data_IF_595924696755
#
_entry.id   IF_595924696755
#
_cell.length_a   1.000
_cell.length_b   1.000
_cell.length_c   1.000
_cell.angle_alpha   90.00
_cell.angle_beta   90.00
_cell.angle_gamma   90.00
#
_symmetry.space_group_name_H-M   'P 1'
#
loop_
_entity.id
_entity.type
_entity.pdbx_description
1 polymer ?
#
# COMPACT_ATOMS: atom_id res chain seq x y z
N UNK A 1 -9.51 12.19 -0.56
CA UNK A 1 -9.19 11.58 0.65
C UNK A 1 -10.22 12.00 1.76
N UNK A 2 -10.92 11.07 2.49
CA UNK A 2 -11.69 10.61 3.28
C UNK A 2 -12.04 12.55 4.63
N UNK A 3 -12.85 12.61 4.63
CA UNK A 3 -13.21 14.00 5.53
C UNK A 3 -12.03 13.76 6.68
N UNK A 4 -11.76 12.72 7.54
CA UNK A 4 -11.08 12.40 8.45
C UNK A 4 -9.56 12.22 8.70
N UNK A 5 -9.62 12.03 7.16
CA UNK A 5 -7.88 11.96 6.81
C UNK A 5 -7.78 10.64 7.07
N UNK A 6 -8.16 9.59 7.36
CA UNK A 6 -7.70 8.41 7.89
C UNK A 6 -7.65 7.15 6.52
N UNK A 7 -9.05 7.12 5.24
CA UNK A 7 -8.74 6.50 4.02
C UNK A 7 -9.20 7.31 2.78
N UNK A 8 -8.87 6.68 1.90
CA UNK A 8 -9.18 7.01 0.58
C UNK A 8 -10.51 6.85 -0.05
N UNK A 9 -10.67 7.93 -0.84
CA UNK A 9 -12.24 7.68 -1.38
C UNK A 9 -11.74 8.06 -2.96
N UNK A 10 -12.61 7.53 -3.63
CA UNK A 10 -13.10 7.73 -5.46
C UNK A 10 -13.33 9.38 -5.60
N UNK A 11 -13.47 10.24 -6.68
CA UNK A 11 -13.59 11.31 -7.27
C UNK A 11 -15.85 11.19 -6.55
N UNK A 12 -16.24 10.11 -6.38
CA UNK A 12 -17.84 9.68 -5.96
C UNK A 12 -18.11 10.05 -4.74
N UNK A 13 -17.06 9.83 -3.70
CA UNK A 13 -16.88 10.11 -2.41
C UNK A 13 -17.31 8.77 -1.96
N UNK A 14 -17.03 7.78 -2.61
CA UNK A 14 -17.30 6.13 -2.42
C UNK A 14 -15.79 5.89 -1.47
N UNK A 15 -15.40 4.61 -0.54
CA UNK A 15 -14.47 4.12 -0.22
C UNK A 15 -13.28 3.35 -1.25
N UNK A 16 -12.39 3.93 -1.25
CA UNK A 16 -11.11 3.05 -1.96
C UNK A 16 -10.37 2.27 -1.41
N UNK A 17 -10.51 0.94 -1.37
CA UNK A 17 -9.84 0.02 -0.72
C UNK A 17 -8.56 -0.10 -1.55
N UNK A 18 -7.30 0.54 -1.11
CA UNK A 18 -5.75 0.84 -1.56
C UNK A 18 -5.28 -0.70 -0.77
N UNK A 19 -4.87 -1.97 -1.91
CA UNK A 19 -4.24 -2.55 -1.91
C UNK A 19 -3.36 -2.52 -3.53
N UNK A 20 -2.18 -2.45 -2.56
CA UNK A 20 -0.69 -2.03 -3.72
C UNK A 20 -0.26 -3.07 -4.22
N UNK A 21 0.31 -2.24 -5.33
CA UNK A 21 1.88 -3.82 -5.74
C UNK A 21 2.96 -2.96 -6.18
N UNK A 22 4.08 -3.28 -6.04
CA UNK A 22 5.04 -2.58 -6.44
C UNK A 22 5.53 -3.18 -7.51
N UNK A 23 5.42 -2.93 -8.79
CA UNK A 23 6.36 -2.93 -10.61
C UNK A 23 7.11 -2.03 -10.95
N UNK A 24 8.64 -2.14 -10.19
CA UNK A 24 8.93 -0.51 -10.36
C UNK A 24 9.82 -0.21 -11.66
N UNK A 25 9.90 -1.67 -12.34
CA UNK A 25 10.33 -1.01 -13.66
C UNK A 25 9.53 -1.21 -14.80
N UNK A 26 8.01 -1.16 -14.46
CA UNK A 26 7.48 -1.70 -15.68
C UNK A 26 7.39 -0.60 -16.55
N UNK A 27 8.15 0.68 -16.75
CA UNK A 27 8.30 1.06 -18.01
C UNK A 27 9.07 0.91 -18.90
N UNK A 28 10.41 0.12 -18.28
CA UNK A 28 11.54 0.11 -18.59
C UNK A 28 12.00 -1.39 -19.45
N UNK A 29 11.36 -2.50 -18.36
CA UNK A 29 11.99 -3.83 -19.10
C UNK A 29 10.74 -4.37 -19.10
N UNK A 30 9.58 -4.18 -19.07
CA UNK A 30 8.11 -4.61 -20.18
C UNK A 30 8.27 -3.76 -21.49
N UNK A 31 7.26 -5.39 -22.41
CA UNK A 31 6.75 -4.58 -23.62
C UNK A 31 5.75 -3.78 -23.17
N UNK A 32 5.34 -2.87 -24.29
CA UNK A 32 3.64 -2.46 -23.58
C UNK A 32 2.16 -3.78 -23.55
N UNK A 33 2.42 -4.42 -24.38
CA UNK A 33 1.35 -5.86 -24.52
C UNK A 33 1.51 -6.86 -23.25
N UNK A 34 2.75 -6.73 -22.87
CA UNK A 34 3.11 -7.67 -21.51
C UNK A 34 2.34 -7.17 -20.46
N UNK A 35 3.03 -5.39 -20.47
CA UNK A 35 2.56 -4.76 -19.10
C UNK A 35 1.27 -4.28 -19.15
N UNK A 36 0.47 -4.78 -20.54
CA UNK A 36 -1.42 -4.71 -20.49
C UNK A 36 -1.75 -6.09 -19.65
N UNK A 37 -0.87 -7.34 -20.01
CA UNK A 37 -1.01 -8.66 -19.25
C UNK A 37 -0.84 -8.84 -17.77
N UNK A 38 0.43 -7.87 -17.41
CA UNK A 38 0.68 -7.64 -15.71
C UNK A 38 -0.38 -7.21 -15.21
N UNK A 39 -0.60 -5.78 -15.82
CA UNK A 39 -1.53 -5.33 -14.74
C UNK A 39 -2.95 -5.83 -15.11
N UNK A 40 -3.72 -6.35 -16.28
CA UNK A 40 -4.79 -7.10 -15.72
C UNK A 40 -4.84 -7.95 -14.89
N UNK A 41 -4.06 -8.90 -15.02
CA UNK A 41 -3.82 -10.00 -14.11
C UNK A 41 -3.42 -9.30 -12.86
N UNK A 42 -3.21 -8.30 -12.12
CA UNK A 42 -3.22 -7.80 -10.91
C UNK A 42 -4.50 -7.52 -10.65
N UNK A 43 -5.32 -6.89 -11.80
CA UNK A 43 -6.43 -6.60 -11.46
C UNK A 43 -7.39 -7.45 -10.91
N UNK A 44 -7.34 -8.93 -11.77
CA UNK A 44 -8.22 -9.50 -11.31
C UNK A 44 -7.59 -10.99 -10.31
N UNK A 45 -6.74 -10.26 -9.26
CA UNK A 45 -5.78 -10.57 -8.07
C UNK A 45 -6.45 -9.73 -7.08
N UNK A 46 -7.50 -8.41 -7.36
CA UNK A 46 -7.52 -7.66 -6.60
C UNK A 46 -6.91 -6.71 -6.37
N UNK A 47 -6.03 -6.34 -6.96
CA UNK A 47 -4.96 -5.29 -6.58
C UNK A 47 -5.50 -3.99 -7.14
N UNK A 48 -5.30 -2.46 -6.81
CA UNK A 48 -5.80 -1.68 -6.97
C UNK A 48 -5.36 -0.01 -6.99
N UNK A 49 -3.87 -0.36 -6.76
CA UNK A 49 -3.07 0.47 -6.66
C UNK A 49 -1.60 -0.10 -7.29
N UNK A 50 -0.40 0.44 -8.42
CA UNK A 50 0.64 -0.24 -8.91
C UNK A 50 2.00 0.70 -8.64
N UNK A 51 2.61 0.65 -7.70
CA UNK A 51 3.70 1.78 -8.05
C UNK A 51 4.78 1.71 -8.52
N UNK A 52 5.08 2.65 -9.61
CA UNK A 52 6.07 2.13 -10.75
C UNK A 52 7.07 3.91 -10.88
N UNK A 53 8.39 3.40 -10.63
CA UNK A 53 9.44 4.30 -11.11
C UNK A 53 8.92 4.99 -12.80
N UNK A 54 9.16 6.41 -13.25
CA UNK A 54 8.75 6.64 -14.65
C UNK A 54 10.06 6.56 -15.80
N UNK A 55 11.34 6.47 -14.95
CA UNK A 55 12.17 6.39 -15.62
C UNK A 55 13.31 4.84 -15.28
N UNK A 56 12.23 4.21 -14.44
CA UNK A 56 12.87 2.78 -14.08
C UNK A 56 13.74 3.36 -12.49
N UNK A 57 14.04 1.86 -11.84
CA UNK A 57 14.96 1.93 -10.89
C UNK A 57 16.47 2.46 -11.00
N UNK A 58 16.91 3.21 -10.16
CA UNK A 58 18.38 3.92 -10.20
C UNK A 58 18.59 5.20 -10.67
N UNK A 59 19.45 5.47 -11.27
CA UNK A 59 19.60 6.99 -11.79
C UNK A 59 18.96 7.15 -13.20
N UNK A 60 17.92 6.66 -14.01
CA UNK A 60 16.93 6.94 -15.12
C UNK A 60 17.97 6.88 -16.16
N UNK A 61 19.70 6.18 -16.15
CA UNK A 61 20.07 6.08 -17.22
C UNK A 61 19.56 4.64 -18.12
N UNK A 62 19.48 3.72 -17.28
CA UNK A 62 19.38 2.76 -18.70
C UNK A 62 18.19 2.67 -19.35
N UNK A 63 18.23 2.64 -20.80
CA UNK A 63 17.52 2.01 -22.02
C UNK A 63 16.09 1.46 -21.24
N UNK A 64 14.61 2.08 -21.83
CA UNK A 64 13.62 0.82 -22.57
C UNK A 64 14.12 -0.63 -23.19
N UNK A 65 13.53 -1.49 -23.37
CA UNK A 65 13.60 -2.61 -24.04
C UNK A 65 13.03 -1.89 -25.47
N UNK A 66 13.16 -0.51 -25.86
CA UNK A 66 13.07 0.08 -27.74
C UNK A 66 14.54 0.52 -27.97
N UNK A 67 15.50 0.59 -26.44
CA UNK A 67 16.68 1.36 -26.44
C UNK A 67 16.73 2.94 -26.23
N UNK A 68 15.60 3.08 -25.80
CA UNK A 68 14.88 4.84 -25.41
C UNK A 68 15.45 5.09 -23.71
N UNK A 69 16.09 6.13 -23.59
CA UNK A 69 16.43 6.48 -22.15
C UNK A 69 15.39 7.88 -22.20
N UNK A 70 15.30 8.21 -20.90
CA UNK A 70 14.25 8.67 -20.48
C UNK A 70 14.22 10.29 -20.91
N UNK A 71 15.75 10.86 -20.70
CA UNK A 71 16.43 12.19 -21.35
C UNK A 71 17.12 11.97 -22.47
N UNK A 72 17.47 12.91 -22.99
CA UNK A 72 18.48 13.49 -24.21
C UNK A 72 19.57 14.05 -24.28
N UNK A 73 20.55 13.41 -23.88
CA UNK A 73 22.24 13.88 -23.37
C UNK A 73 22.26 13.55 -21.98
N UNK A 74 21.09 12.68 -21.05
CA UNK A 74 20.74 12.77 -19.82
C UNK A 74 20.86 14.15 -19.48
N UNK A 75 19.59 14.88 -19.89
CA UNK A 75 19.09 16.25 -19.03
C UNK A 75 17.86 16.08 -19.35
N UNK A 76 17.33 16.22 -17.66
CA UNK A 76 16.29 15.86 -17.45
C UNK A 76 15.42 17.41 -17.76
N UNK A 77 16.12 18.07 -18.27
CA UNK A 77 14.90 19.89 -18.86
C UNK A 77 14.94 18.80 -20.72
N UNK A 78 15.60 18.13 -21.05
CA UNK A 78 15.53 17.80 -22.49
C UNK A 78 14.45 16.06 -22.05
N UNK A 79 13.24 16.06 -21.39
CA UNK A 79 12.49 14.45 -21.58
C UNK A 79 12.58 13.84 -23.45
N UNK A 80 13.14 12.89 -23.24
CA UNK A 80 13.00 11.95 -24.60
C UNK A 80 11.35 11.54 -24.68
N UNK A 81 11.05 12.32 -26.13
CA UNK A 81 9.40 11.92 -26.05
C UNK A 81 8.93 10.36 -26.73
N UNK A 82 10.49 9.63 -27.41
CA UNK A 82 10.16 8.41 -27.88
C UNK A 82 10.40 7.06 -26.81
N UNK A 83 10.86 7.60 -25.49
CA UNK A 83 11.03 6.78 -24.03
C UNK A 83 9.49 6.93 -23.66
N UNK A 84 8.65 8.39 -23.24
CA UNK A 84 7.66 8.65 -22.99
C UNK A 84 6.39 8.12 -23.73
N UNK A 85 6.46 7.89 -25.06
CA UNK A 85 5.30 7.25 -25.84
C UNK A 85 5.26 5.90 -25.21
N UNK A 86 6.16 5.33 -24.83
CA UNK A 86 6.13 3.96 -23.98
C UNK A 86 5.25 4.28 -22.78
N UNK A 87 5.76 4.89 -22.23
CA UNK A 87 5.28 5.21 -20.75
C UNK A 87 3.45 5.54 -21.07
N UNK A 88 3.14 6.51 -21.66
CA UNK A 88 1.50 6.97 -22.01
C UNK A 88 1.15 5.23 -22.38
N UNK A 89 1.69 4.54 -23.82
CA UNK A 89 0.67 3.37 -23.69
C UNK A 89 0.61 2.61 -22.36
N UNK A 90 1.25 2.18 -21.40
CA UNK A 90 1.23 1.81 -20.73
C UNK A 90 0.27 2.59 -19.12
N UNK A 91 0.60 3.74 -19.55
CA UNK A 91 -0.85 4.57 -18.22
C UNK A 91 -2.24 4.13 -18.46
N UNK A 92 -2.27 4.17 -20.13
CA UNK A 92 -3.87 3.82 -20.58
C UNK A 92 -3.77 2.46 -20.80
N UNK A 93 -2.80 1.09 -20.47
CA UNK A 93 -3.70 0.08 -19.69
C UNK A 93 -3.81 0.08 -18.52
N UNK A 94 -3.02 0.41 -17.90
CA UNK A 94 -3.50 0.91 -16.17
C UNK A 94 -4.81 1.50 -16.35
N UNK A 95 -4.89 2.55 -17.10
CA UNK A 95 -6.64 3.00 -16.92
C UNK A 95 -7.67 2.20 -17.27
N UNK A 96 -7.13 1.45 -18.72
CA UNK A 96 -8.15 0.09 -19.24
C UNK A 96 -8.60 -0.71 -18.07
N UNK A 97 -7.61 -1.23 -17.53
CA UNK A 97 -7.73 -1.67 -16.04
C UNK A 97 -8.37 -1.43 -14.86
N UNK A 98 -8.09 -0.51 -14.70
CA UNK A 98 -8.63 0.50 -13.80
C UNK A 98 -8.08 0.58 -12.49
N UNK A 99 -7.00 0.61 -12.68
CA UNK A 99 -5.86 0.73 -11.53
C UNK A 99 -5.33 2.26 -11.53
N UNK A 100 -5.36 2.65 -9.98
CA UNK A 100 -4.26 3.58 -9.82
C UNK A 100 -3.05 3.34 -10.36
N UNK A 101 -1.90 3.78 -11.06
CA UNK A 101 -0.53 3.95 -10.68
C UNK A 101 -0.17 5.16 -10.26
N UNK A 102 0.99 4.85 -9.16
CA UNK A 102 1.57 6.04 -8.06
C UNK A 102 2.93 5.66 -9.45
N UNK A 103 3.22 7.23 -9.64
CA UNK A 103 4.05 6.94 -10.50
C UNK A 103 5.27 7.76 -9.69
N UNK A 104 6.23 7.42 -9.57
CA UNK A 104 7.91 7.73 -9.05
C UNK A 104 8.41 8.69 -10.12
N UNK A 105 8.35 10.05 -9.47
CA UNK A 105 8.86 10.86 -10.29
C UNK A 105 10.33 11.44 -10.30
N UNK A 106 10.82 10.80 -9.18
CA UNK A 106 11.95 11.06 -8.30
C UNK A 106 13.00 9.93 -7.49
N UNK A 107 13.79 9.76 -7.44
CA UNK A 107 14.61 9.00 -7.08
C UNK A 107 16.16 9.61 -6.11
N UNK A 108 16.36 8.98 -5.14
CA UNK A 108 17.66 9.90 -4.28
C UNK A 108 18.82 9.61 -5.37
N UNK A 109 18.90 8.45 -6.25
CA UNK A 109 20.19 8.11 -6.99
C UNK A 109 20.00 9.20 -8.40
N UNK A 110 19.03 10.23 -8.81
CA UNK A 110 18.65 11.41 -9.42
C UNK A 110 19.40 12.91 -8.87
N UNK A 111 19.85 12.92 -7.81
CA UNK A 111 20.21 13.78 -7.41
C UNK A 111 21.32 14.60 -7.99
N UNK A 112 22.32 13.80 -8.95
CA UNK A 112 23.46 14.72 -9.76
C UNK A 112 22.47 14.92 -11.27
N UNK A 113 21.46 14.64 -11.42
CA UNK A 113 20.73 15.28 -12.30
C UNK A 113 19.64 16.08 -11.72
N UNK A 114 18.94 15.82 -11.34
CA UNK A 114 17.83 16.37 -10.65
C UNK A 114 17.66 17.19 -9.49
N UNK A 115 18.41 18.76 -9.58
CA UNK A 115 18.49 19.29 -8.93
C UNK A 115 17.35 20.51 -7.97
N UNK A 116 17.04 21.27 -7.01
CA UNK A 116 16.53 22.41 -6.87
C UNK A 116 16.11 23.31 -8.00
N UNK A 117 17.32 23.17 -8.83
CA UNK A 117 16.94 24.44 -9.60
C UNK A 117 16.58 23.72 -11.13
N UNK A 118 16.59 22.70 -11.16
CA UNK A 118 15.63 22.19 -12.12
C UNK A 118 14.31 21.34 -12.14
N UNK A 119 14.07 20.82 -10.58
CA UNK A 119 13.05 19.81 -10.31
C UNK A 119 11.93 20.49 -10.38
N UNK A 120 11.72 21.58 -10.80
CA UNK A 120 9.93 22.32 -10.84
C UNK A 120 9.86 22.34 -12.29
N UNK A 121 11.08 22.44 -13.46
CA UNK A 121 10.34 22.36 -14.75
C UNK A 121 10.81 21.13 -15.50
N UNK A 122 10.91 20.31 -14.53
CA UNK A 122 11.32 18.84 -15.00
C UNK A 122 9.55 18.38 -14.70
N UNK A 123 9.36 18.21 -13.01
CA UNK A 123 7.90 17.94 -12.95
C UNK A 123 6.85 18.61 -12.92
N UNK A 124 7.06 19.73 -13.71
CA UNK A 124 5.69 20.12 -14.21
C UNK A 124 5.66 20.00 -15.60
N UNK A 125 6.90 19.42 -16.65
CA UNK A 125 6.86 19.03 -18.00
C UNK A 125 5.64 17.41 -17.30
N UNK A 126 6.21 16.35 -16.78
CA UNK A 126 5.62 15.55 -16.47
C UNK A 126 3.84 15.36 -16.10
N UNK A 127 3.77 16.22 -15.33
CA UNK A 127 2.04 16.64 -14.75
C UNK A 127 1.34 16.92 -15.72
N UNK A 128 2.03 17.90 -16.50
CA UNK A 128 1.52 18.59 -18.14
C UNK A 128 1.14 17.67 -19.15
N UNK A 129 1.49 16.49 -19.28
CA UNK A 129 1.55 15.56 -19.45
C UNK A 129 0.65 14.50 -19.46
N UNK A 130 0.18 13.78 -18.09
CA UNK A 130 -0.44 13.31 -17.52
C UNK A 130 -1.25 13.72 -16.85
N UNK A 131 -1.67 15.10 -16.77
CA UNK A 131 -2.99 16.04 -16.16
C UNK A 131 -4.37 15.37 -16.07
N UNK A 132 -4.41 14.78 -17.53
CA UNK A 132 -5.91 14.32 -17.76
C UNK A 132 -6.03 12.82 -17.49
N UNK A 133 -5.22 12.01 -17.02
CA UNK A 133 -5.18 10.40 -16.62
C UNK A 133 -5.94 10.70 -15.34
N UNK A 134 -6.72 9.97 -15.00
CA UNK A 134 -7.20 10.75 -13.65
C UNK A 134 -6.84 9.13 -12.51
N UNK A 135 -6.67 8.27 -12.80
CA UNK A 135 -5.91 7.13 -12.12
C UNK A 135 -4.20 7.24 -12.11
N UNK A 136 -3.95 8.45 -11.75
CA UNK A 136 -2.74 8.99 -11.80
C UNK A 136 -2.26 9.30 -9.79
N UNK A 137 -0.95 8.63 -9.04
CA UNK A 137 -0.65 9.70 -7.88
C UNK A 137 0.69 9.92 -8.27
N UNK A 138 1.04 10.72 -7.70
CA UNK A 138 2.67 11.17 -7.94
C UNK A 138 3.45 10.88 -6.94
N UNK A 139 4.63 10.25 -6.92
CA UNK A 139 5.54 9.92 -5.62
C UNK A 139 7.09 10.21 -6.20
N UNK A 140 7.86 10.26 -4.89
CA UNK A 140 8.52 10.56 -4.79
C UNK A 140 10.14 9.81 -4.16
N UNK A 141 11.18 9.50 -4.12
CA UNK A 141 11.87 8.13 -3.04
C UNK A 141 12.95 8.73 -3.08
N UNK A 142 13.41 10.09 -1.98
CA UNK A 142 14.40 10.41 -1.12
C UNK A 142 14.91 9.44 -0.38
N UNK A 143 16.06 9.74 -0.16
CA UNK A 143 16.85 9.84 1.96
C UNK A 143 15.30 9.86 2.45
N UNK A 144 15.31 9.63 3.94
CA UNK A 144 14.15 10.46 4.92
C UNK A 144 15.11 11.67 5.65
N UNK A 145 15.46 11.97 5.08
CA UNK A 145 16.70 12.98 5.47
C UNK A 145 16.36 14.39 4.66
N UNK A 146 16.48 15.53 5.87
CA UNK A 146 16.03 17.12 5.63
C UNK A 146 16.85 17.63 4.68
N UNK A 147 18.17 17.50 3.90
CA UNK A 147 18.81 17.92 2.38
C UNK A 147 17.78 17.91 1.84
N UNK A 148 17.03 16.65 1.21
CA UNK A 148 16.71 16.24 0.11
C UNK A 148 14.98 17.20 -0.21
N UNK A 149 14.74 17.68 1.32
CA UNK A 149 13.43 18.61 1.12
C UNK A 149 13.24 19.93 -0.07
N UNK A 150 14.56 20.37 -0.03
CA UNK A 150 14.52 21.85 -1.08
C UNK A 150 14.22 21.26 -2.31
N UNK A 151 14.64 19.73 -3.09
CA UNK A 151 14.30 19.40 -3.84
C UNK A 151 12.84 18.57 -4.29
N UNK A 152 12.68 17.94 -3.41
CA UNK A 152 11.15 17.87 -3.04
C UNK A 152 10.01 19.00 -2.73
N UNK A 153 10.61 19.83 -2.40
CA UNK A 153 9.80 20.99 -2.72
C UNK A 153 9.31 21.86 -3.81
N UNK A 154 10.56 21.50 -4.95
CA UNK A 154 10.69 22.25 -6.03
C UNK A 154 9.72 20.68 -6.61
N UNK A 155 9.70 19.64 -6.91
CA UNK A 155 9.22 18.92 -7.76
C UNK A 155 7.57 18.62 -7.35
N UNK A 156 7.45 19.06 -5.82
CA UNK A 156 5.86 19.15 -5.53
C UNK A 156 5.42 20.14 -6.04
N UNK A 157 5.80 21.54 -5.86
CA UNK A 157 5.03 22.50 -6.79
C UNK A 157 5.41 22.62 -8.14
N UNK A 158 6.18 21.75 -9.08
CA UNK A 158 6.30 21.57 -10.61
C UNK A 158 4.96 20.82 -10.91
N UNK A 159 4.98 19.45 -9.89
CA UNK A 159 3.82 18.74 -9.97
C UNK A 159 2.02 19.53 -10.18
N UNK A 160 2.13 20.50 -9.29
CA UNK A 160 0.89 21.48 -8.86
C UNK A 160 0.69 22.02 -10.36
N UNK A 161 1.78 23.30 -10.10
CA UNK A 161 1.60 23.88 -11.33
C UNK A 161 1.14 23.07 -12.59
N UNK A 162 1.64 21.66 -12.84
CA UNK A 162 1.69 21.06 -14.25
C UNK A 162 0.41 20.56 -14.63
N UNK A 163 -0.80 19.65 -13.45
CA UNK A 163 -2.20 19.21 -13.28
C UNK A 163 -2.81 20.34 -12.53
N UNK A 164 -2.79 21.25 -12.18
CA UNK A 164 -3.82 22.03 -11.60
C UNK A 164 -3.65 21.71 -10.08
N UNK A 165 -2.78 20.95 -9.48
CA UNK A 165 -3.44 20.39 -8.66
C UNK A 165 -4.40 18.68 -7.92
N UNK A 166 -4.66 18.53 -9.72
CA UNK A 166 -5.71 17.52 -9.69
C UNK A 166 -5.46 16.14 -9.03
N UNK A 167 -3.77 15.38 -9.14
CA UNK A 167 -3.46 14.90 -8.40
C UNK A 167 -3.06 14.14 -6.98
N UNK A 168 -2.97 13.38 -5.97
CA UNK A 168 -2.44 13.06 -5.09
C UNK A 168 -0.76 13.29 -5.34
N UNK A 169 0.01 13.61 -4.21
CA UNK A 169 1.26 13.24 -3.96
C UNK A 169 1.68 12.77 -2.91
N UNK A 170 2.73 11.91 -2.46
CA UNK A 170 3.02 11.53 -1.55
C UNK A 170 4.86 11.05 -1.83
N UNK A 171 5.01 10.77 -0.69
CA UNK A 171 6.98 10.51 -0.30
C UNK A 171 7.14 8.97 0.13
N UNK A 172 8.04 8.26 -1.00
CA UNK A 172 8.31 6.86 0.09
C UNK A 172 9.55 6.70 -0.11
N UNK A 173 10.33 6.96 0.77
CA UNK A 173 11.93 7.25 1.29
C UNK A 173 12.04 5.96 0.94
N UNK A 174 13.55 5.99 0.17
CA UNK A 174 14.66 4.86 0.10
C UNK A 174 16.11 5.19 0.40
N UNK A 175 16.60 4.86 1.52
CA UNK A 175 15.93 4.13 2.19
C UNK A 175 15.04 4.79 3.63
N UNK A 176 14.08 3.69 4.05
CA UNK A 176 13.60 3.95 4.94
C UNK A 176 14.09 4.75 6.36
N UNK A 177 13.09 5.59 7.07
CA UNK A 177 11.31 4.67 7.23
C UNK A 177 10.35 5.18 7.08
N UNK A 178 10.05 6.58 7.26
CA UNK A 178 8.86 6.79 7.13
C UNK A 178 8.97 8.38 6.27
N UNK A 179 7.96 8.46 5.47
CA UNK A 179 7.54 10.26 4.91
C UNK A 179 7.57 11.11 6.27
N UNK A 180 6.58 10.46 7.09
CA UNK A 180 6.26 11.23 8.20
C UNK A 180 7.24 11.85 9.08
N UNK A 181 8.48 11.11 8.64
CA UNK A 181 9.66 11.15 9.99
C UNK A 181 10.56 12.38 9.80
N UNK A 182 9.83 13.11 8.99
CA UNK A 182 10.82 14.37 8.42
C UNK A 182 10.30 15.19 7.33
N UNK A 183 9.10 15.17 6.89
CA UNK A 183 8.17 16.10 6.00
C UNK A 183 6.56 15.66 6.22
N UNK A 184 6.14 15.53 7.40
CA UNK A 184 4.88 15.51 7.87
C UNK A 184 3.95 16.06 7.76
N UNK A 185 4.15 17.50 7.85
CA UNK A 185 4.00 19.00 7.87
C UNK A 185 3.99 19.54 6.63
N UNK A 186 4.21 18.57 5.56
CA UNK A 186 4.34 19.68 4.52
C UNK A 186 2.64 19.80 3.62
N UNK A 187 2.21 20.70 3.36
CA UNK A 187 1.13 21.00 3.10
C UNK A 187 0.79 20.12 1.70
N UNK A 188 1.76 20.15 0.65
CA UNK A 188 1.84 19.20 -0.63
C UNK A 188 1.43 17.46 -0.22
N UNK A 189 1.80 17.09 0.99
CA UNK A 189 2.28 16.03 1.24
C UNK A 189 0.41 15.11 1.37
N UNK A 190 0.37 14.35 0.15
CA UNK A 190 -1.58 14.30 0.92
C UNK A 190 -1.48 13.15 1.96
N UNK A 191 -0.48 12.20 1.82
CA UNK A 191 -0.65 10.66 2.33
C UNK A 191 0.49 10.55 3.13
N UNK A 192 0.97 9.65 4.07
CA UNK A 192 2.54 9.16 4.07
C UNK A 192 2.64 7.75 4.01
N UNK A 193 4.17 7.39 3.06
CA UNK A 193 4.67 6.12 2.54
C UNK A 193 5.70 5.61 3.72
N UNK A 194 5.72 4.52 4.26
CA UNK A 194 6.80 3.64 4.93
C UNK A 194 7.35 2.72 4.47
N UNK A 195 8.84 2.10 4.58
CA UNK A 195 9.34 0.98 3.62
C UNK A 195 10.32 0.49 4.96
N UNK A 196 9.86 -0.56 5.52
CA UNK A 196 10.21 -1.10 6.91
C UNK A 196 11.79 -2.45 6.33
N UNK A 197 11.81 -2.45 4.40
CA UNK A 197 12.71 -3.24 4.23
C UNK A 197 12.02 -4.35 4.41
N UNK A 198 13.45 -5.66 4.29
CA UNK A 198 13.00 -7.01 4.88
C UNK A 198 12.35 -7.06 6.69
N UNK A 199 12.51 -6.16 7.53
CA UNK A 199 11.99 -6.00 8.88
C UNK A 199 10.71 -6.15 9.13
N UNK A 200 10.12 -6.82 8.45
CA UNK A 200 7.95 -7.15 8.34
C UNK A 200 7.97 -6.82 9.81
N UNK A 201 8.63 -7.11 10.95
CA UNK A 201 7.86 -7.12 12.36
C UNK A 201 7.43 -5.76 12.68
N UNK A 202 8.67 -4.60 11.70
CA UNK A 202 8.28 -3.07 12.37
C UNK A 202 7.13 -2.54 11.72
N UNK A 203 6.50 -3.52 10.64
CA UNK A 203 5.02 -3.20 10.01
C UNK A 203 4.24 -2.46 10.94
N UNK A 204 3.48 -3.23 11.81
CA UNK A 204 2.73 -2.64 12.28
C UNK A 204 3.29 -1.05 13.46
N UNK A 205 4.42 -1.44 14.11
CA UNK A 205 4.82 -0.11 14.70
C UNK A 205 4.54 0.97 13.95
N UNK A 206 5.72 1.36 12.68
CA UNK A 206 5.63 2.24 11.72
C UNK A 206 3.84 2.36 11.19
N UNK A 207 3.02 1.89 10.73
CA UNK A 207 2.28 2.19 10.37
C UNK A 207 0.62 2.83 11.61
N UNK A 208 1.42 2.17 12.89
CA UNK A 208 0.58 2.94 13.88
C UNK A 208 1.10 4.55 14.47
N UNK A 209 2.17 4.33 14.14
CA UNK A 209 3.19 5.98 14.35
C UNK A 209 2.70 6.80 13.73
N UNK A 210 2.32 6.30 12.43
CA UNK A 210 1.91 7.68 11.12
C UNK A 210 0.46 7.54 11.41
N UNK A 211 -0.40 6.98 11.89
CA UNK A 211 -2.09 6.49 11.76
C UNK A 211 -1.95 8.18 13.45
N UNK A 212 -1.37 7.93 14.52
CA UNK A 212 -1.08 8.57 15.09
C UNK A 212 -0.54 9.97 15.21
N UNK A 213 0.02 10.42 14.14
CA UNK A 213 0.38 12.02 13.55
C UNK A 213 -1.02 12.66 13.69
N UNK A 214 -0.64 13.98 13.69
CA UNK A 214 -1.49 15.52 13.67
C UNK A 214 -0.62 16.36 12.67
N UNK A 215 -1.13 16.70 11.65
CA UNK A 215 -2.61 16.69 11.09
C UNK A 215 -2.72 14.98 10.52
N UNK A 216 -3.92 14.79 10.88
CA UNK A 216 -4.10 13.30 10.20
C UNK A 216 -3.98 13.35 8.62
N UNK A 217 -3.22 11.94 8.32
CA UNK A 217 -2.67 11.60 7.04
C UNK A 217 -3.21 10.04 6.98
N UNK A 218 -3.34 9.58 5.52
CA UNK A 218 -3.52 8.03 5.68
C UNK A 218 -2.21 7.82 5.32
N UNK A 219 -2.05 6.46 5.88
CA UNK A 219 -0.65 6.12 6.32
C UNK A 219 -0.87 4.20 5.32
N UNK A 220 0.32 4.60 4.37
CA UNK A 220 0.78 3.13 3.46
C UNK A 220 2.04 2.74 3.88
N UNK A 221 1.78 1.13 3.89
CA UNK A 221 2.57 0.63 3.83
C UNK A 221 2.82 0.07 2.47
N UNK A 222 3.94 1.38 1.97
CA UNK A 222 4.14 1.37 0.46
C UNK A 222 5.06 0.36 0.08
N UNK A 223 6.01 -0.23 0.90
CA UNK A 223 6.79 -1.32 0.64
C UNK A 223 7.79 -2.25 2.22
N UNK A 224 6.85 -3.32 2.19
CA UNK A 224 7.15 -3.89 3.03
C UNK A 224 7.92 -5.24 2.51
N UNK A 225 8.24 -6.73 3.12
CA UNK A 225 8.92 -7.43 2.61
C UNK A 225 8.55 -8.46 1.40
N UNK A 226 9.28 -8.00 0.44
CA UNK A 226 9.16 -8.80 -0.49
C UNK A 226 8.57 -10.19 -0.81
N UNK A 227 7.98 -10.99 -1.14
CA UNK A 227 7.45 -12.62 -1.75
C UNK A 227 8.89 -13.20 -2.13
N UNK A 228 9.57 -14.29 -1.73
CA UNK A 228 10.01 -15.01 -2.53
C UNK A 228 11.93 -14.34 -1.83
N UNK A 229 11.75 -13.65 -1.32
CA UNK A 229 13.07 -13.37 -0.61
C UNK A 229 13.11 -14.07 0.56
N UNK A 230 14.01 -15.60 0.73
CA UNK A 230 14.22 -16.30 1.13
C UNK A 230 13.53 -16.97 2.57
N UNK A 231 12.96 -15.92 3.52
CA UNK A 231 12.56 -16.09 4.87
C UNK A 231 11.11 -15.52 4.59
N UNK A 232 10.79 -14.66 3.62
CA UNK A 232 8.95 -14.17 3.42
C UNK A 232 8.55 -14.60 2.78
N UNK A 233 7.52 -15.89 3.21
CA UNK A 233 6.47 -16.72 2.44
C UNK A 233 5.36 -15.92 2.38
N UNK A 234 4.27 -16.56 2.04
CA UNK A 234 3.04 -15.87 1.72
C UNK A 234 2.26 -16.18 3.18
N UNK A 235 2.65 -17.00 4.49
CA UNK A 235 1.85 -16.20 5.22
C UNK A 235 2.81 -14.77 5.61
N UNK A 236 4.29 -14.57 5.56
CA UNK A 236 4.59 -13.32 6.32
C UNK A 236 3.78 -12.67 5.33
N UNK A 237 3.57 -12.49 3.97
CA UNK A 237 3.07 -11.58 3.40
C UNK A 237 1.61 -11.48 3.77
N UNK A 238 0.89 -12.47 4.07
CA UNK A 238 -0.51 -12.22 4.91
C UNK A 238 -0.23 -11.28 6.34
N UNK A 239 0.81 -11.34 7.39
CA UNK A 239 1.00 -11.02 8.43
C UNK A 239 1.23 -9.31 8.34
N UNK A 240 2.04 -9.13 6.92
CA UNK A 240 2.31 -7.64 6.71
C UNK A 240 0.64 -6.73 6.45
N UNK A 241 0.17 -7.86 5.64
CA UNK A 241 -1.03 -7.31 5.37
C UNK A 241 -1.93 -6.73 6.14
N UNK A 242 -2.14 -8.13 6.95
CA UNK A 242 -3.34 -7.49 8.23
C UNK A 242 -2.74 -6.63 9.33
N UNK A 243 -1.51 -7.15 9.87
CA UNK A 243 -0.74 -6.05 10.24
C UNK A 243 -0.77 -4.34 10.33
N UNK A 244 -0.34 -3.88 8.61
CA UNK A 244 -0.89 -2.61 8.26
C UNK A 244 -2.91 -2.40 8.21
N UNK A 245 -3.71 -3.22 7.81
CA UNK A 245 -4.91 -2.45 8.13
C UNK A 245 -5.11 -2.11 9.23
N UNK A 246 -4.73 -3.47 10.29
CA UNK A 246 -5.11 -3.35 11.79
C UNK A 246 -4.72 -2.42 12.63
N UNK A 247 -2.96 -1.47 12.27
CA UNK A 247 -2.81 -0.29 12.48
C UNK A 247 -3.24 0.82 12.04
N UNK A 248 -4.25 0.70 11.52
CA UNK A 248 -4.76 1.90 10.79
C UNK A 248 -4.42 2.66 9.33
N UNK A 249 -3.18 1.46 8.65
CA UNK A 249 -3.18 1.66 7.23
C UNK A 249 -3.34 1.34 6.34
N UNK A 250 -2.67 1.29 5.31
CA UNK A 250 -3.12 0.67 4.13
C UNK A 250 -1.75 -0.37 3.64
N UNK A 251 -1.99 -1.21 2.63
CA UNK A 251 -0.77 -2.54 1.83
C UNK A 251 -0.46 -2.32 0.61
N UNK A 252 0.74 -2.58 0.70
CA UNK A 252 1.43 -2.51 -0.93
C UNK A 252 2.62 -4.15 -0.37
N UNK A 253 1.66 -4.89 -1.64
CA UNK A 253 2.73 -5.84 -1.47
C UNK A 253 4.06 -6.12 -2.54
N UNK A 254 4.67 -6.89 -2.90
CA UNK A 254 5.91 -6.94 -3.38
C UNK A 254 6.14 -8.06 -3.46
N UNK A 255 7.24 -8.50 -4.71
CA UNK A 255 8.03 -9.73 -5.34
C UNK A 255 9.04 -9.58 -5.28
N UNK A 256 10.03 -10.62 -5.07
CA UNK A 256 11.85 -10.27 -5.11
C UNK A 256 12.03 -10.42 -6.54
N UNK A 257 11.59 -11.75 -7.01
CA UNK A 257 11.89 -11.65 -8.98
C UNK A 257 11.19 -10.35 -9.91
N UNK A 258 9.58 -9.71 -8.82
CA UNK A 258 10.02 -8.68 -10.53
C UNK A 258 10.83 -7.18 -9.58
N UNK A 259 11.39 -7.41 -8.59
CA UNK A 259 12.72 -6.34 -8.21
C UNK A 259 13.72 -7.01 -9.41
N UNK A 260 14.39 -8.07 -9.19
CA UNK A 260 15.57 -8.43 -9.84
C UNK A 260 15.70 -9.44 -11.16
N UNK A 261 14.29 -9.48 -11.51
CA UNK A 261 14.10 -10.55 -13.13
C UNK A 261 12.80 -9.69 -13.39
N UNK A 262 12.43 -8.36 -13.70
CA UNK A 262 10.96 -8.16 -13.98
C UNK A 262 10.57 -8.71 -15.12
N UNK A 263 11.38 -9.40 -16.06
CA UNK A 263 10.92 -9.79 -17.40
C UNK A 263 10.43 -10.95 -17.19
N UNK A 264 10.72 -11.49 -16.07
CA UNK A 264 10.87 -13.24 -16.02
C UNK A 264 9.38 -13.51 -15.39
N UNK A 265 8.44 -11.94 -15.41
CA UNK A 265 7.33 -12.15 -14.60
C UNK A 265 5.87 -13.59 -14.63
N UNK A 266 5.99 -13.92 -15.79
CA UNK A 266 5.29 -15.17 -16.03
C UNK A 266 5.83 -16.40 -15.06
N UNK A 267 7.10 -16.32 -14.31
CA UNK A 267 7.55 -17.12 -13.24
C UNK A 267 6.77 -16.51 -11.63
N UNK A 268 6.31 -15.33 -11.71
CA UNK A 268 6.10 -15.03 -9.97
C UNK A 268 4.64 -14.25 -10.23
N UNK A 269 3.97 -13.73 -10.87
CA UNK A 269 2.71 -12.64 -10.96
C UNK A 269 1.72 -13.89 -10.84
N UNK A 270 1.54 -14.91 -10.50
CA UNK A 270 1.25 -16.02 -9.33
C UNK A 270 1.53 -16.67 -8.75
N UNK A 271 2.60 -15.96 -7.76
CA UNK A 271 2.67 -16.17 -6.35
C UNK A 271 1.98 -16.46 -5.20
N UNK A 272 1.80 -17.59 -4.86
CA UNK A 272 0.62 -17.31 -3.84
C UNK A 272 0.49 -16.38 -2.82
N UNK A 273 1.39 -15.99 -2.36
CA UNK A 273 1.06 -14.33 -1.66
C UNK A 273 0.62 -13.31 -2.29
N UNK A 274 0.68 -13.06 -3.41
CA UNK A 274 -0.07 -12.36 -4.33
C UNK A 274 -2.01 -12.43 -4.44
N UNK A 275 -2.09 -14.38 -4.51
CA UNK A 275 -3.61 -14.46 -4.56
C UNK A 275 -3.73 -14.37 -3.07
N UNK A 276 -2.98 -14.63 -2.04
CA UNK A 276 -3.97 -14.28 -0.40
C UNK A 276 -3.98 -12.71 -0.73
N UNK A 277 -3.60 -11.60 -1.23
CA UNK A 277 -3.96 -10.58 -0.84
C UNK A 277 -5.04 -10.23 -2.08
N UNK A 278 -5.94 -10.79 -2.31
CA UNK A 278 -7.02 -10.75 -2.38
C UNK A 278 -8.07 -11.55 -1.76
N UNK A 279 -7.55 -12.55 -1.62
CA UNK A 279 -8.52 -13.02 0.15
C UNK A 279 -8.71 -12.01 0.85
N UNK A 280 -7.30 -11.23 1.60
CA UNK A 280 -7.44 -10.36 2.09
C UNK A 280 -8.39 -9.22 2.28
N UNK A 281 -8.22 -8.75 0.57
CA UNK A 281 -9.48 -7.86 0.42
C UNK A 281 -10.49 -8.47 0.82
N UNK A 282 -10.84 -9.03 0.16
CA UNK A 282 -12.30 -9.89 0.33
C UNK A 282 -12.59 -9.98 1.76
N UNK A 283 -11.72 -10.69 2.54
CA UNK A 283 -11.82 -10.48 4.02
C UNK A 283 -12.67 -9.31 4.56
N UNK A 284 -11.48 -7.88 4.61
CA UNK A 284 -11.63 -6.92 5.17
C UNK A 284 -13.15 -6.25 4.25
N UNK A 285 -12.95 -6.27 3.49
CA UNK A 285 -14.31 -5.42 2.62
C UNK A 285 -15.84 -6.28 3.06
N UNK A 286 -15.78 -7.96 3.55
CA UNK A 286 -16.44 -8.07 3.97
C UNK A 286 -17.56 -7.90 5.07
N UNK A 287 -16.31 -6.92 6.12
CA UNK A 287 -17.04 -6.28 7.11
C UNK A 287 -18.37 -5.23 6.86
N UNK A 288 -18.89 -4.60 7.37
CA UNK A 288 -19.80 -3.39 7.52
C UNK A 288 -19.35 -2.32 7.05
N UNK A 289 -19.48 -1.14 6.33
CA UNK A 289 -18.44 0.01 6.58
C UNK A 289 -17.33 -0.26 6.79
N UNK A 290 -16.55 -1.22 5.86
CA UNK A 290 -15.41 -1.38 6.23
C UNK A 290 -14.42 -0.45 6.55
N UNK A 291 -14.72 0.40 5.60
CA UNK A 291 -13.53 1.86 5.37
C UNK A 291 -13.43 2.82 7.06
N UNK A 292 -14.92 2.62 7.89
CA UNK A 292 -14.72 3.07 9.06
C UNK A 292 -14.55 2.38 10.32
N UNK A 293 -13.10 2.40 10.50
CA UNK A 293 -12.38 1.48 11.53
C UNK A 293 -11.35 2.26 12.62
N UNK A 294 -11.03 1.85 13.44
CA UNK A 294 -9.70 1.97 14.57
C UNK A 294 -9.07 1.11 15.38
N UNK A 295 -7.92 1.02 15.32
CA UNK A 295 -7.07 0.31 15.71
C UNK A 295 -7.43 -0.09 17.23
N UNK A 296 -7.13 -0.79 18.12
CA UNK A 296 -7.67 -1.48 19.12
C UNK A 296 -6.82 -2.85 19.76
N UNK A 297 -5.89 -2.34 19.75
CA UNK A 297 -5.29 -3.82 20.90
C UNK A 297 -5.79 -3.89 22.32
N UNK A 298 -6.36 -3.04 23.10
CA UNK A 298 -7.04 -3.09 24.45
C UNK A 298 -8.27 -4.51 24.19
N UNK A 299 -8.69 -4.78 22.94
CA UNK A 299 -10.00 -5.62 22.76
C UNK A 299 -8.95 -7.29 23.01
N UNK A 300 -7.57 -7.39 23.01
CA UNK A 300 -7.09 -8.39 23.90
C UNK A 300 -7.29 -8.44 25.34
N UNK A 301 -7.54 -8.97 25.79
CA UNK A 301 -8.14 -9.28 27.43
C UNK A 301 -5.95 -10.17 27.41
N UNK A 302 -6.13 -10.80 26.72
CA UNK A 302 -4.67 -11.42 26.49
C UNK A 302 -4.60 -11.94 25.53
N UNK A 303 -3.29 -12.31 25.36
CA UNK A 303 -2.70 -12.98 24.05
C UNK A 303 -2.36 -11.96 23.25
N UNK A 304 -2.25 -10.69 23.11
CA UNK A 304 -1.70 -9.39 21.81
C UNK A 304 -0.54 -10.47 21.21
N UNK A 305 0.49 -10.82 22.16
CA UNK A 305 1.63 -10.79 21.99
C UNK A 305 2.59 -9.39 21.31
N UNK A 306 3.75 -10.02 20.51
CA UNK A 306 4.63 -8.96 19.86
C UNK A 306 5.68 -9.36 19.04
N UNK A 307 5.97 -8.62 18.11
CA UNK A 307 7.32 -8.94 16.98
C UNK A 307 6.57 -9.89 16.29
N UNK A 308 7.36 -10.64 15.24
CA UNK A 308 6.76 -12.03 15.15
C UNK A 308 5.63 -12.74 15.39
N UNK A 309 5.03 -12.60 16.11
CA UNK A 309 3.61 -13.22 16.46
C UNK A 309 2.74 -12.57 17.12
N UNK A 310 2.81 -11.26 17.00
CA UNK A 310 1.92 -10.02 17.02
C UNK A 310 -0.01 -10.51 17.00
N UNK A 311 -0.67 -10.29 17.32
CA UNK A 311 -2.25 -10.58 16.82
C UNK A 311 -2.40 -9.02 16.96
N UNK A 312 -3.22 -9.15 15.83
CA UNK A 312 -3.89 -7.46 15.62
C UNK A 312 -5.26 -7.12 15.70
N UNK A 313 -5.75 -6.35 16.29
CA UNK A 313 -7.53 -5.66 15.99
C UNK A 313 -7.41 -4.70 15.92
N UNK A 314 -8.62 -4.26 15.18
CA UNK A 314 -9.44 -3.34 15.14
C UNK A 314 -11.20 -3.74 15.50
N UNK A 315 -11.78 -2.40 15.42
CA UNK A 315 -12.96 -2.02 15.64
C UNK A 315 -13.75 -0.75 14.90
N UNK A 316 -14.99 -1.55 14.03
CA UNK A 316 -15.75 -0.33 13.64
C UNK A 316 -16.16 0.94 14.89
N UNK A 317 -16.00 1.74 14.17
CA UNK A 317 -16.59 3.38 15.03
C UNK A 317 -17.81 3.38 14.97
N UNK A 318 -18.57 2.28 14.78
CA UNK A 318 -20.05 2.11 14.53
C UNK A 318 -20.38 1.00 16.16
N UNK A 319 -19.18 1.14 16.56
CA UNK A 319 -19.22 -0.18 17.59
C UNK A 319 -19.51 -1.86 17.41
N UNK A 320 -20.02 -2.18 16.33
CA UNK A 320 -21.20 -3.07 15.46
C UNK A 320 -20.16 -4.54 15.06
N UNK A 321 -18.45 -4.28 14.85
CA UNK A 321 -17.95 -5.81 14.64
C UNK A 321 -16.36 -5.14 15.38
N UNK A 322 -15.16 -6.45 15.67
CA UNK A 322 -14.22 -6.50 15.78
C UNK A 322 -13.73 -6.85 14.97
N UNK A 323 -12.42 -6.94 14.33
CA UNK A 323 -11.99 -8.03 13.41
C UNK A 323 -10.30 -7.96 14.28
N UNK A 324 -9.93 -9.19 14.67
CA UNK A 324 -8.70 -9.66 15.07
C UNK A 324 -7.71 -10.82 14.13
N UNK A 325 -6.70 -10.61 13.59
CA UNK A 325 -5.77 -11.71 13.15
C UNK A 325 -4.50 -12.00 14.00
N UNK A 326 -4.98 -12.61 13.99
CA UNK A 326 -3.95 -14.18 14.76
C UNK A 326 -2.89 -14.35 13.83
N UNK A 327 -1.74 -14.40 13.93
CA UNK A 327 -0.64 -14.41 13.76
C UNK A 327 0.59 -15.46 13.46
N UNK A 328 -0.76 -16.59 14.42
CA UNK A 328 0.24 -17.95 14.70
C UNK A 328 -0.82 -18.70 15.54
N UNK A 329 -0.55 -19.84 15.42
CA UNK A 329 -1.65 -20.75 16.76
C UNK A 329 -1.02 -20.54 17.57
N UNK A 330 -2.40 -19.95 18.06
CA UNK A 330 -2.64 -18.97 19.45
C UNK A 330 -3.80 -19.46 20.12
N UNK A 331 -4.07 -19.08 21.34
CA UNK A 331 -5.38 -19.02 21.74
C UNK A 331 -5.26 -17.20 22.65
N UNK A 332 -6.69 -16.38 22.50
CA UNK A 332 -6.68 -15.20 22.82
C UNK A 332 -7.88 -14.93 23.50
N UNK A 333 -8.07 -13.68 24.59
CA UNK A 333 -9.22 -13.62 25.18
C UNK A 333 -9.38 -12.07 24.67
N UNK A 334 -10.66 -11.72 24.36
CA UNK A 334 -11.29 -10.88 23.61
C UNK A 334 -12.32 -9.86 24.82
N UNK A 335 -12.17 -8.52 25.13
CA UNK A 335 -13.00 -8.02 25.82
C UNK A 335 -14.44 -7.72 25.12
N UNK A 336 -15.29 -8.34 25.16
CA UNK A 336 -16.56 -8.26 24.29
C UNK A 336 -17.25 -7.16 24.18
N UNK A 337 -16.96 -6.27 25.66
CA UNK A 337 -17.77 -4.80 25.76
C UNK A 337 -17.10 -4.00 25.11
N UNK A 338 -15.83 -4.28 23.99
CA UNK A 338 -15.73 -3.53 22.67
C UNK A 338 -16.76 -3.61 21.66
N UNK A 339 -17.26 -4.41 21.50
CA UNK A 339 -18.75 -4.16 20.72
C UNK A 339 -20.42 -3.17 21.68
N UNK A 340 -20.07 -2.23 21.22
CA UNK A 340 -21.10 -1.60 21.88
C UNK A 340 -22.26 -1.10 21.39
N UNK A 341 -22.37 -2.04 19.98
CA UNK A 341 -24.16 -1.59 19.42
C UNK A 341 -24.66 -2.48 19.50
N UNK A 342 -24.89 -3.41 20.16
CA UNK A 342 -26.12 -5.01 20.93
C UNK A 342 -25.42 -5.28 21.75
N UNK A 343 -26.32 -6.15 22.15
CA UNK A 343 -26.03 -7.34 23.36
C UNK A 343 -25.74 -9.11 23.17
N UNK A 344 -26.17 -8.96 21.81
CA UNK A 344 -25.36 -10.20 21.57
C UNK A 344 -24.53 -10.21 20.00
N UNK A 345 -23.60 -11.25 20.06
CA UNK A 345 -22.13 -11.13 19.11
C UNK A 345 -22.63 -12.69 18.06
N UNK A 346 -22.65 -12.33 16.97
CA UNK A 346 -21.97 -13.62 16.36
C UNK A 346 -20.40 -13.66 15.89
N UNK A 347 -20.06 -14.71 15.98
CA UNK A 347 -18.17 -14.89 16.00
C UNK A 347 -18.26 -15.96 14.41
N UNK A 348 -17.25 -15.70 13.63
CA UNK A 348 -16.88 -16.68 12.84
C UNK A 348 -15.27 -16.23 12.73
N UNK A 349 -14.61 -17.52 12.09
CA UNK A 349 -13.79 -17.58 11.65
C UNK A 349 -13.13 -17.42 9.77
N UNK A 350 -12.59 -17.15 9.66
CA UNK A 350 -12.05 -16.66 7.81
C UNK A 350 -10.98 -17.00 7.95
N UNK A 351 -10.66 -17.80 6.83
CA UNK A 351 -9.35 -18.58 6.75
C UNK A 351 -8.46 -17.89 5.98
N UNK A 352 -7.06 -17.13 5.89
CA UNK A 352 -6.52 -16.14 5.05
C UNK A 352 -6.71 -16.51 3.78
N UNK A 353 -5.74 -18.10 3.83
CA UNK A 353 -5.07 -18.45 2.46
C UNK A 353 -6.42 -18.64 1.42
N UNK A 354 -8.01 -18.77 2.06
CA UNK A 354 -8.93 -19.23 1.02
C UNK A 354 -9.88 -18.24 1.10
N UNK A 355 -10.16 -17.69 1.96
CA UNK A 355 -11.31 -16.68 2.46
C UNK A 355 -12.63 -17.60 3.39
N UNK A 356 -12.57 -18.74 2.80
CA UNK A 356 -13.72 -19.39 3.60
C UNK A 356 -13.80 -19.41 5.18
N UNK A 357 -15.39 -18.36 5.31
CA UNK A 357 -15.65 -18.25 6.41
C UNK A 357 -16.68 -19.35 7.11
N UNK A 358 -16.25 -19.81 8.42
CA UNK A 358 -16.59 -21.03 9.57
C UNK A 358 -17.28 -19.89 10.40
N UNK A 359 -18.66 -20.00 10.79
CA UNK A 359 -19.45 -19.28 11.69
C UNK A 359 -19.11 -20.57 13.02
N UNK A 360 -18.60 -19.91 14.25
CA UNK A 360 -18.74 -20.34 15.76
C UNK A 360 -19.66 -20.41 16.84
N UNK A 361 -20.83 -19.29 16.02
CA UNK A 361 -21.92 -19.21 17.17
C UNK A 361 -22.20 -17.62 17.89
N UNK A 362 -22.97 -17.59 18.92
CA UNK A 362 -23.34 -16.61 19.17
C UNK A 362 -22.56 -16.37 20.95
N UNK A 363 -22.64 -14.76 21.03
CA UNK A 363 -21.79 -14.83 22.51
C UNK A 363 -22.48 -13.70 23.09
N UNK A 364 -22.39 -13.15 24.27
CA UNK A 364 -22.80 -11.93 24.56
C UNK A 364 -21.95 -11.35 24.57
N UNK A 365 -22.38 -9.91 24.10
CA UNK A 365 -21.40 -8.65 24.03
C UNK A 365 -20.52 -8.06 25.35
N UNK A 366 -20.38 -8.89 25.88
CA UNK A 366 -20.19 -8.22 27.49
C UNK A 366 -19.01 -9.16 27.85
N UNK A 367 -18.07 -8.61 28.99
CA UNK A 367 -17.27 -9.84 29.66
C UNK A 367 -15.98 -10.63 28.56
N UNK A 368 -15.24 -11.38 29.21
CA UNK A 368 -13.96 -11.92 28.31
C UNK A 368 -14.46 -13.49 28.01
N UNK A 369 -14.47 -13.77 26.61
CA UNK A 369 -14.46 -14.85 25.54
C UNK A 369 -12.54 -15.01 25.39
N UNK A 370 -12.88 -16.43 25.30
CA UNK A 370 -11.62 -17.05 24.95
C UNK A 370 -12.25 -17.92 23.24
N UNK A 371 -10.93 -17.50 22.52
CA UNK A 371 -11.03 -18.01 20.77
C UNK A 371 -10.05 -18.81 20.95
N UNK A 372 -9.19 -19.68 19.92
CA UNK A 372 -8.25 -20.12 19.73
C UNK A 372 -8.34 -20.35 17.97
N UNK A 373 -7.16 -20.17 17.41
CA UNK A 373 -7.24 -20.64 15.99
C UNK A 373 -7.67 -22.02 15.80
N UNK A 374 -8.09 -22.10 14.84
CA UNK A 374 -8.73 -23.68 14.04
C UNK A 374 -7.59 -24.60 14.04
N UNK A 375 -7.90 -25.98 14.45
CA UNK A 375 -6.94 -27.14 14.55
C UNK A 375 -6.18 -27.02 12.97
N UNK A 376 -5.07 -27.04 12.66
CA UNK A 376 -3.97 -27.12 11.30
C UNK A 376 -3.89 -25.84 10.85
N UNK A 377 -4.26 -24.84 11.20
CA UNK A 377 -4.17 -23.36 10.47
C UNK A 377 -3.14 -22.65 11.36
N UNK A 378 -1.89 -22.05 10.54
CA UNK A 378 -1.21 -21.07 10.90
C UNK A 378 -1.11 -19.79 11.20
N UNK A 379 -2.91 -19.28 10.37
CA UNK A 379 -2.77 -17.82 10.98
C UNK A 379 -4.33 -17.95 10.46
N UNK A 380 -5.17 -17.32 11.43
CA UNK A 380 -6.85 -17.08 11.61
C UNK A 380 -7.10 -15.51 11.27
N UNK A 381 -8.49 -15.33 10.85
CA UNK A 381 -9.08 -13.82 11.38
C UNK A 381 -10.38 -14.04 11.90
N UNK A 382 -10.50 -13.82 13.24
CA UNK A 382 -11.72 -13.57 13.82
C UNK A 382 -12.05 -12.75 13.17
N UNK A 383 -13.34 -12.90 12.98
CA UNK A 383 -14.90 -11.42 12.50
C UNK A 383 -15.80 -11.73 14.32
N UNK A 384 -16.14 -10.58 14.76
CA UNK A 384 -17.17 -10.80 15.66
C UNK A 384 -18.12 -9.65 15.64
N UNK A 385 -19.37 -9.70 15.65
CA UNK A 385 -20.41 -8.86 14.42
C UNK A 385 -21.37 -8.85 15.59
N UNK A 386 -21.76 -7.63 16.02
CA UNK A 386 -23.18 -7.16 16.87
C UNK A 386 -24.43 -7.85 16.02
N UNK A 387 -25.22 -8.96 16.28
CA UNK A 387 -26.72 -9.10 15.83
C UNK A 387 -27.47 -8.00 15.75
N UNK A 388 -28.33 -8.15 14.63
CA UNK A 388 -29.20 -7.50 14.70
C UNK A 388 -30.62 -7.81 15.47
#
# INVERSE_FOLDING_TARGET
>A
MSSNGRYFVDRHGEPFFWLGDTLWDLFRDFSAPDASVVLETRKRQGFSAIQIMITGVGDGAKPNLSGQTPWIKDDPSAPNEAYFKNVDDVIEAGRRSGLVLVLGVFHQRQVARITPANARGYARWIARRYRDAPNVIWSMYPKAEQDYVPVLRELAAGLREGDGGAHLITVHPDPSPASSSFIHDEPWLDFNSSQPWNRYELVYGMVAADYARTPAKPAVMAEAGYEGVKTLTPLIIRKQAYWSHLAGGHHSYGHDDNWRSPSSWRSWIDSPGAGHMGVYREIVTSCREWWSWVPDQSIFASGASDGPTLNAAARSTAGDWILAYLSSTTAVSIQMDKITSGDAVEASWFDPTTGERTRIGGFPSRGIQSFSTPAGWEDAVLLLEARR
#
